data_IF_308466005263
#
_entry.id   IF_308466005263
#
_cell.length_a   1.000
_cell.length_b   1.000
_cell.length_c   1.000
_cell.angle_alpha   90.00
_cell.angle_beta   90.00
_cell.angle_gamma   90.00
#
_symmetry.space_group_name_H-M   'P 1'
#
loop_
_entity.id
_entity.type
_entity.pdbx_description
1 polymer ?
#
# COMPACT_ATOMS: atom_id res chain seq x y z
N UNK A 1 16.81 2.44 -0.84
CA UNK A 1 15.86 2.43 -0.99
C UNK A 1 14.85 1.44 -0.71
N UNK A 2 15.66 -0.17 -0.16
CA UNK A 2 14.32 -1.17 0.21
C UNK A 2 13.70 -0.60 1.49
N UNK A 3 14.66 0.03 2.64
CA UNK A 3 14.75 0.05 3.72
C UNK A 3 13.47 1.25 4.40
N UNK A 4 13.21 1.92 3.53
CA UNK A 4 12.64 3.17 3.62
C UNK A 4 10.84 2.57 3.40
N UNK A 5 10.85 1.51 2.18
CA UNK A 5 9.56 1.48 1.64
C UNK A 5 9.18 0.55 2.82
N UNK A 6 10.04 -0.33 3.16
CA UNK A 6 9.71 -1.74 4.37
C UNK A 6 9.19 -0.72 5.47
N UNK A 7 10.06 0.30 6.27
CA UNK A 7 9.39 0.55 7.50
C UNK A 7 8.13 1.39 7.27
N UNK A 8 7.84 2.45 6.24
CA UNK A 8 6.58 2.43 5.85
C UNK A 8 5.45 1.92 5.85
N UNK A 9 5.66 1.22 5.20
CA UNK A 9 4.89 -0.48 5.29
C UNK A 9 4.92 -1.07 6.42
N UNK A 10 5.79 -1.00 7.31
CA UNK A 10 5.59 -1.35 8.67
C UNK A 10 4.47 -0.03 9.77
N UNK A 11 4.71 0.87 9.13
CA UNK A 11 4.25 1.91 9.94
C UNK A 11 2.68 1.83 9.33
N UNK A 12 2.73 1.85 8.25
CA UNK A 12 0.98 1.54 7.28
C UNK A 12 0.15 0.72 7.98
N UNK A 13 1.13 -0.64 8.23
CA UNK A 13 0.24 -1.99 8.47
C UNK A 13 0.07 -2.34 10.04
N UNK A 14 1.34 -1.49 10.78
CA UNK A 14 0.91 -1.62 12.24
C UNK A 14 -0.47 -0.81 12.92
N UNK A 15 -1.40 -0.01 11.80
CA UNK A 15 -2.34 0.68 12.01
C UNK A 15 -3.47 0.39 11.59
N UNK A 16 -3.42 -0.59 10.50
CA UNK A 16 -4.59 -1.08 9.95
C UNK A 16 -5.25 -2.62 9.78
N UNK A 17 -5.94 -2.90 9.92
CA UNK A 17 -6.53 -4.35 9.69
C UNK A 17 -6.61 -4.44 8.05
N UNK A 18 -6.03 -5.24 7.97
CA UNK A 18 -6.54 -6.01 6.28
C UNK A 18 -7.35 -6.84 6.48
N UNK A 19 -8.04 -6.51 4.81
CA UNK A 19 -9.13 -7.82 5.10
C UNK A 19 -8.54 -8.74 4.19
N UNK A 20 -8.81 -10.18 4.82
CA UNK A 20 -8.88 -11.30 3.71
C UNK A 20 -8.81 -11.06 1.80
N UNK A 21 -9.80 -10.79 1.60
CA UNK A 21 -9.95 -10.72 0.17
C UNK A 21 -9.11 -9.48 -0.16
N UNK A 22 -8.53 -8.00 0.49
CA UNK A 22 -7.93 -7.18 -0.13
C UNK A 22 -6.37 -8.00 -0.37
N UNK A 23 -5.86 -8.78 0.85
CA UNK A 23 -4.41 -9.19 1.05
C UNK A 23 -4.27 -10.43 -0.38
N UNK A 24 -5.91 -11.28 -0.41
CA UNK A 24 -5.36 -12.25 -1.68
C UNK A 24 -5.33 -11.26 -3.57
N UNK A 25 -6.03 -9.97 -3.28
CA UNK A 25 -6.01 -9.29 -4.28
C UNK A 25 -4.59 -8.48 -4.65
N UNK A 26 -4.16 -8.40 -3.05
CA UNK A 26 -2.42 -7.98 -3.46
C UNK A 26 -1.33 -8.96 -3.95
N UNK A 27 -1.55 -10.55 -3.44
CA UNK A 27 -0.85 -11.37 -3.56
C UNK A 27 -1.09 -11.92 -5.09
N UNK A 28 -2.37 -11.29 -5.98
CA UNK A 28 -2.64 -11.81 -7.02
C UNK A 28 -1.64 -10.86 -8.06
N UNK A 29 -1.42 -9.58 -7.67
CA UNK A 29 -1.11 -8.51 -8.28
C UNK A 29 0.32 -8.01 -8.67
N UNK A 30 1.51 -9.02 -8.21
CA UNK A 30 2.72 -9.06 -8.80
C UNK A 30 3.96 -10.52 -8.52
N UNK A 31 4.85 -10.87 -8.42
CA UNK A 31 5.58 -12.08 -8.15
C UNK A 31 6.69 -11.53 -7.70
N UNK A 32 6.93 -10.03 -7.72
CA UNK A 32 7.77 -9.03 -6.95
C UNK A 32 7.34 -8.28 -5.77
N UNK A 33 8.19 -8.84 -4.85
CA UNK A 33 8.21 -8.68 -2.92
C UNK A 33 7.62 -6.85 -2.89
N UNK A 34 8.32 -6.42 -4.15
CA UNK A 34 8.57 -4.86 -3.59
C UNK A 34 7.31 -4.41 -4.28
N UNK A 35 6.86 -4.60 -5.20
CA UNK A 35 5.51 -4.47 -6.12
C UNK A 35 4.48 -4.77 -4.77
N UNK A 36 4.44 -5.82 -4.12
CA UNK A 36 3.25 -6.01 -3.53
C UNK A 36 3.74 -5.11 -2.00
N UNK A 37 4.49 -4.90 -1.66
CA UNK A 37 4.95 -4.19 0.27
C UNK A 37 4.39 -2.44 -0.38
N UNK A 38 4.90 -2.34 -1.89
CA UNK A 38 4.53 -0.64 -2.17
C UNK A 38 2.60 -0.45 -2.21
N UNK A 39 2.19 -1.49 -2.77
CA UNK A 39 0.31 -1.72 -3.16
C UNK A 39 0.13 -1.51 -1.77
N UNK A 40 0.53 -2.66 -0.35
CA UNK A 40 0.06 -2.45 0.85
C UNK A 40 0.10 -1.23 1.67
N UNK A 41 1.13 -0.32 1.57
CA UNK A 41 1.39 0.84 1.69
C UNK A 41 0.47 2.04 1.03
N UNK A 42 0.66 1.79 -0.23
CA UNK A 42 -0.87 3.08 -1.20
C UNK A 42 -1.86 2.49 -0.46
N UNK A 43 -2.56 1.14 -0.22
CA UNK A 43 -3.68 0.98 0.35
C UNK A 43 -3.95 1.03 1.42
N UNK A 44 -3.21 0.98 2.49
CA UNK A 44 -3.12 1.15 4.06
C UNK A 44 -2.82 2.61 4.40
N UNK A 45 -2.09 3.97 3.31
CA UNK A 45 -2.13 4.91 3.41
C UNK A 45 -3.93 6.03 3.06
N UNK A 46 -4.42 4.99 2.00
CA UNK A 46 -6.01 5.47 1.65
C UNK A 46 -6.85 5.23 2.53
N UNK A 47 -6.67 4.00 3.65
CA UNK A 47 -7.50 3.84 4.42
C UNK A 47 -7.54 4.54 5.64
N UNK A 48 -6.13 5.39 6.05
CA UNK A 48 -6.07 6.09 6.82
C UNK A 48 -6.30 7.51 6.51
N UNK A 49 -6.81 8.11 4.89
CA UNK A 49 -6.76 9.35 4.50
C UNK A 49 -8.35 9.49 4.74
N UNK A 50 -9.24 7.89 4.61
CA UNK A 50 -10.37 7.89 4.78
C UNK A 50 -11.14 7.67 5.66
N UNK A 51 -10.07 7.83 6.74
CA UNK A 51 -10.69 7.01 8.65
C UNK A 51 -10.95 6.25 8.48
N UNK A 52 -10.87 4.76 7.70
CA UNK A 52 -11.78 3.91 7.70
C UNK A 52 -10.32 2.59 8.09
N UNK A 53 -11.03 2.19 9.56
CA UNK A 53 -9.77 1.13 10.28
C UNK A 53 -9.65 0.18 9.34
N UNK A 54 -9.91 -0.22 8.05
CA UNK A 54 -9.88 -1.24 7.38
C UNK A 54 -9.15 -1.29 6.34
N UNK A 55 -8.06 -1.94 5.88
CA UNK A 55 -7.71 -1.98 4.12
C UNK A 55 -8.38 -3.21 3.71
N UNK A 56 -9.95 -2.55 2.73
CA UNK A 56 -10.57 -3.28 1.92
C UNK A 56 -10.38 -3.30 0.70
N UNK A 57 -10.93 -4.03 -0.23
CA UNK A 57 -10.53 -4.35 -1.95
C UNK A 57 -10.51 -2.51 -2.26
N UNK A 58 -11.28 -1.91 -2.11
CA UNK A 58 -11.97 -0.66 -3.22
C UNK A 58 -10.48 -0.11 -2.58
N UNK A 59 -9.89 0.27 -1.62
CA UNK A 59 -8.58 0.55 -1.22
C UNK A 59 -7.30 -0.13 -2.17
N UNK A 60 -7.26 -1.13 -2.52
CA UNK A 60 -6.20 -1.85 -2.94
C UNK A 60 -6.55 -1.70 -4.25
N UNK A 61 -8.44 -1.72 -5.25
CA UNK A 61 -8.07 -1.36 -6.40
C UNK A 61 -7.38 0.45 -6.47
N UNK A 62 -7.93 1.24 -6.03
CA UNK A 62 -7.58 2.37 -6.10
C UNK A 62 -6.31 2.76 -5.98
N UNK A 63 -5.47 1.91 -5.17
CA UNK A 63 -3.76 1.93 -5.73
C UNK A 63 -3.31 1.45 -6.68
N UNK A 64 -3.83 0.09 -7.17
CA UNK A 64 -3.32 -0.38 -8.78
C UNK A 64 -3.79 0.92 -9.57
N UNK A 65 -4.77 1.76 -9.74
CA UNK A 65 -5.04 2.10 -11.20
C UNK A 65 -4.58 3.89 -10.74
N UNK A 66 -4.49 4.35 -9.49
CA UNK A 66 -4.12 5.69 -9.32
C UNK A 66 -2.95 6.00 -7.84
N UNK A 67 -1.30 5.93 -8.61
CA UNK A 67 -0.66 6.93 -7.73
C UNK A 67 0.17 7.44 -8.76
N UNK A 68 -0.31 8.30 -10.01
CA UNK A 68 0.51 8.96 -10.44
C UNK A 68 1.35 10.17 -10.37
N UNK A 69 1.58 10.12 -8.71
CA UNK A 69 2.29 10.43 -7.61
C UNK A 69 3.50 9.91 -7.35
N UNK A 70 4.45 9.85 -8.06
CA UNK A 70 5.65 9.13 -7.36
C UNK A 70 5.40 10.44 -6.24
N UNK A 71 5.61 9.84 -5.07
CA UNK A 71 5.63 10.12 -4.02
C UNK A 71 7.09 11.54 -3.95
N UNK A 72 6.89 12.60 -3.96
CA UNK A 72 7.71 13.84 -4.56
C UNK A 72 9.19 13.42 -3.72
N UNK A 73 8.78 12.86 -2.43
CA UNK A 73 10.58 12.47 -1.78
C UNK A 73 10.82 11.59 -2.64
N UNK A 74 10.62 10.48 -3.59
CA UNK A 74 11.19 9.54 -4.23
C UNK A 74 12.16 10.48 -5.46
N UNK A 75 11.66 11.25 -5.80
CA UNK A 75 12.65 12.23 -6.64
C UNK A 75 13.53 12.81 -6.54
N UNK A 76 14.52 12.57 -5.32
CA UNK A 76 15.52 13.87 -4.91
C UNK A 76 16.66 12.07 -5.23
N UNK A 77 17.39 12.26 -5.80
CA UNK A 77 19.07 12.09 -6.23
C UNK A 77 19.32 10.95 -5.53
#
# INVERSE_FOLDING_TARGET
MYQIVRERAHQGLNQATIEGPALRLISQSSSDAYSVIELLWRAAKLAETEADPQVNRVHVHRSQHKFAGISPELRIQ
#
